data_IF_499764886865
#
_entry.id   IF_499764886865
#
_cell.length_a   1.000
_cell.length_b   1.000
_cell.length_c   1.000
_cell.angle_alpha   90.00
_cell.angle_beta   90.00
_cell.angle_gamma   90.00
#
_symmetry.space_group_name_H-M   'P 1'
#
loop_
_entity.id
_entity.type
_entity.pdbx_description
1 polymer ?
#
# COMPACT_ATOMS: atom_id res chain seq x y z
N UNK A 1 7.07 19.17 -6.17
CA UNK A 1 8.17 18.80 -5.43
C UNK A 1 8.64 17.65 -4.90
N UNK A 2 9.23 17.60 -4.10
CA UNK A 2 10.24 15.81 -4.22
C UNK A 2 8.94 15.06 -3.44
N UNK A 3 9.04 14.06 -3.72
CA UNK A 3 7.92 12.97 -3.41
C UNK A 3 6.71 13.37 -3.02
N UNK A 4 6.16 13.87 -4.32
CA UNK A 4 4.49 14.48 -4.57
C UNK A 4 3.82 13.55 -4.78
N UNK A 5 4.21 12.47 -6.41
CA UNK A 5 3.63 11.20 -6.83
C UNK A 5 3.54 10.18 -5.54
N UNK A 6 4.93 9.96 -4.78
CA UNK A 6 4.62 8.49 -3.67
C UNK A 6 4.03 8.82 -2.53
N UNK A 7 4.15 10.31 -2.49
CA UNK A 7 3.11 11.11 -1.38
C UNK A 7 1.27 10.38 -1.21
N UNK A 8 1.27 11.02 -2.54
CA UNK A 8 -0.20 10.80 -3.55
C UNK A 8 -0.55 9.38 -3.33
N UNK A 9 -0.04 8.54 -3.80
CA UNK A 9 -0.31 7.20 -3.88
C UNK A 9 -0.58 6.43 -2.67
N UNK A 10 0.39 6.93 -1.77
CA UNK A 10 0.57 6.51 -0.32
C UNK A 10 -0.65 6.99 0.01
N UNK A 11 -1.22 8.24 0.41
CA UNK A 11 -2.32 8.78 1.00
C UNK A 11 -3.53 8.16 0.17
N UNK A 12 -3.88 7.49 -1.09
CA UNK A 12 -4.95 7.27 -1.96
C UNK A 12 -5.26 5.46 -1.45
N UNK A 13 -3.65 5.04 -1.10
CA UNK A 13 -3.68 3.69 -0.13
C UNK A 13 -4.60 3.36 1.05
N UNK A 14 -4.21 4.51 1.87
CA UNK A 14 -5.10 4.48 2.96
C UNK A 14 -6.78 5.03 3.03
N UNK A 15 -7.32 5.61 1.77
CA UNK A 15 -8.20 5.83 2.02
C UNK A 15 -9.06 4.14 1.40
N UNK A 16 -8.34 3.44 0.05
CA UNK A 16 -8.62 2.35 0.09
C UNK A 16 -8.79 1.39 0.90
N UNK A 17 -7.57 1.44 1.70
CA UNK A 17 -7.49 0.22 3.04
C UNK A 17 -8.81 0.64 4.08
N UNK A 18 -9.13 1.87 3.99
CA UNK A 18 -10.46 2.38 4.68
C UNK A 18 -11.49 1.90 4.59
N UNK A 19 -11.72 1.88 3.48
CA UNK A 19 -12.45 0.98 2.65
C UNK A 19 -12.67 -0.33 2.44
N UNK A 20 -11.62 -1.38 2.89
CA UNK A 20 -11.86 -2.25 2.91
C UNK A 20 -11.07 -2.98 1.63
N UNK A 21 -10.87 -2.20 0.83
CA UNK A 21 -10.22 -2.73 -0.40
C UNK A 21 -8.70 -2.79 -0.21
N UNK A 22 -8.23 -4.11 0.34
CA UNK A 22 -7.10 -4.28 0.48
C UNK A 22 -6.38 -4.50 -1.11
N UNK A 23 -6.59 -5.01 -1.77
CA UNK A 23 -5.77 -5.06 -3.05
C UNK A 23 -5.59 -3.72 -3.72
N UNK A 24 -6.57 -2.93 -3.88
CA UNK A 24 -5.89 -1.31 -4.39
C UNK A 24 -5.07 -0.68 -3.80
N UNK A 25 -5.65 -0.86 -2.36
CA UNK A 25 -4.51 -0.04 -1.47
C UNK A 25 -3.01 -0.65 -1.60
N UNK A 26 -2.82 -2.43 -2.00
CA UNK A 26 -1.71 -2.49 -1.89
C UNK A 26 -1.06 -2.26 -3.41
N UNK A 27 -1.78 -1.97 -4.54
CA UNK A 27 -1.22 -1.34 -5.77
C UNK A 27 -0.68 0.11 -5.82
N UNK A 28 -1.78 0.68 -5.07
CA UNK A 28 -1.33 2.30 -4.43
C UNK A 28 0.07 1.98 -4.11
N UNK A 29 0.65 1.43 -3.21
CA UNK A 29 1.64 1.11 -2.65
C UNK A 29 2.80 1.02 -2.99
N UNK A 30 2.23 0.13 -3.87
CA UNK A 30 3.50 0.08 -5.24
C UNK A 30 3.67 0.97 -6.32
N UNK A 31 2.56 1.75 -6.47
CA UNK A 31 2.72 2.69 -7.75
C UNK A 31 3.83 3.59 -6.93
N UNK A 32 3.27 3.64 -5.42
CA UNK A 32 4.27 4.79 -4.41
C UNK A 32 5.89 4.35 -5.16
N UNK A 33 6.06 3.10 -4.56
CA UNK A 33 7.67 2.55 -4.23
C UNK A 33 8.08 3.14 -6.25
N UNK A 34 7.02 2.82 -7.23
CA UNK A 34 7.85 3.45 -8.52
C UNK A 34 7.60 4.38 -9.15
N UNK A 35 7.03 5.13 -7.95
CA UNK A 35 7.29 6.87 -8.66
C UNK A 35 8.40 7.08 -8.62
N UNK A 36 9.37 6.88 -7.82
CA UNK A 36 10.67 7.51 -7.52
C UNK A 36 11.05 8.72 -7.47
N UNK A 37 10.08 9.48 -6.70
CA UNK A 37 10.01 10.89 -5.96
C UNK A 37 10.04 11.08 -4.94
N UNK A 38 10.05 9.82 -3.84
CA UNK A 38 9.56 9.94 -2.59
C UNK A 38 11.23 9.63 -2.37
N UNK A 39 11.54 9.99 -0.76
CA UNK A 39 12.58 10.15 -0.04
C UNK A 39 13.07 9.60 1.02
N UNK A 40 14.14 8.70 1.31
CA UNK A 40 14.62 7.44 2.32
C UNK A 40 13.03 7.04 3.01
N UNK A 41 12.76 8.01 3.73
CA UNK A 41 11.64 7.63 5.25
C UNK A 41 10.51 7.07 4.34
N UNK A 42 10.13 8.17 3.22
CA UNK A 42 8.71 7.81 2.99
C UNK A 42 8.62 6.66 2.06
N UNK A 43 9.84 6.14 1.25
CA UNK A 43 9.89 5.04 0.69
C UNK A 43 9.91 3.69 1.82
N UNK A 44 10.87 3.61 2.56
CA UNK A 44 10.51 3.06 4.26
C UNK A 44 9.28 3.27 4.65
N UNK A 45 8.58 3.62 4.82
CA UNK A 45 7.13 3.67 5.54
C UNK A 45 6.03 2.90 4.23
N UNK A 46 6.51 3.54 3.24
CA UNK A 46 5.77 2.45 2.22
C UNK A 46 5.74 1.15 2.24
N UNK A 47 6.84 0.98 1.98
CA UNK A 47 7.62 -0.83 2.18
C UNK A 47 7.25 -1.77 3.13
N UNK A 48 7.19 -0.62 4.44
CA UNK A 48 6.54 -1.35 5.75
C UNK A 48 4.86 -1.70 5.79
N UNK A 49 4.10 -0.53 5.31
CA UNK A 49 2.68 -0.95 5.04
C UNK A 49 2.57 -1.62 4.00
N UNK A 50 3.37 -1.91 3.05
CA UNK A 50 2.97 -2.51 1.70
C UNK A 50 3.36 -4.12 2.19
N UNK A 51 4.41 -4.55 3.28
CA UNK A 51 4.19 -5.57 3.79
C UNK A 51 2.81 -6.08 4.42
N UNK A 52 2.57 -4.92 5.46
CA UNK A 52 1.57 -5.43 6.22
C UNK A 52 0.23 -5.93 5.75
N UNK A 53 -0.40 -4.88 4.55
CA UNK A 53 -1.03 -5.00 3.63
C UNK A 53 -0.91 -6.24 3.12
N UNK A 54 -0.46 -6.83 2.38
CA UNK A 54 -0.02 -8.46 1.75
C UNK A 54 -0.46 -8.88 2.79
N UNK A 55 0.28 -9.51 3.97
CA UNK A 55 0.03 -10.21 5.15
C UNK A 55 -1.24 -10.27 5.41
N UNK A 56 -1.90 -9.07 5.67
CA UNK A 56 -3.15 -9.17 6.05
C UNK A 56 -4.43 -9.60 4.41
N UNK A 57 -4.06 -9.32 3.71
CA UNK A 57 -4.37 -9.94 2.35
C UNK A 57 -4.48 -11.48 1.91
N UNK A 58 -3.32 -12.27 2.44
CA UNK A 58 -3.38 -13.44 2.13
C UNK A 58 -4.09 -14.15 3.21
N UNK A 59 -4.64 -13.96 4.50
CA UNK A 59 -4.77 -14.15 5.56
C UNK A 59 -6.41 -14.11 5.24
N UNK A 60 -6.75 -13.39 4.81
CA UNK A 60 -7.84 -13.43 4.34
C UNK A 60 -8.52 -14.11 3.50
N UNK A 61 -7.28 -14.35 2.18
CA UNK A 61 -7.48 -15.16 1.47
C UNK A 61 -8.01 -16.66 1.65
N UNK A 62 -6.93 -16.98 2.75
CA UNK A 62 -6.64 -18.16 3.55
C UNK A 62 -8.19 -18.51 4.19
N UNK A 63 -8.80 -17.26 4.69
CA UNK A 63 -10.10 -17.30 5.55
C UNK A 63 -11.43 -17.46 4.93
N UNK A 64 -11.33 -17.25 3.21
CA UNK A 64 -12.49 -17.22 2.42
C UNK A 64 -11.94 -18.53 1.80
N UNK A 65 -10.99 -18.89 1.56
CA UNK A 65 -10.94 -20.13 0.79
C UNK A 65 -11.29 -21.81 2.19
N UNK A 66 -10.96 -21.50 2.86
CA UNK A 66 -11.81 -22.41 4.03
C UNK A 66 -12.50 -22.52 3.70
N UNK A 67 -14.02 -21.69 3.66
CA UNK A 67 -15.32 -21.91 2.94
C UNK A 67 -16.01 -22.64 1.81
#
# INVERSE_FOLDING_TARGET
ALGRRALQHRSQSEVYFLQGALPAAIEQLQLAQSAGDGDFYLLSSVDSKLRALKALYTEERKQQRRN
#
